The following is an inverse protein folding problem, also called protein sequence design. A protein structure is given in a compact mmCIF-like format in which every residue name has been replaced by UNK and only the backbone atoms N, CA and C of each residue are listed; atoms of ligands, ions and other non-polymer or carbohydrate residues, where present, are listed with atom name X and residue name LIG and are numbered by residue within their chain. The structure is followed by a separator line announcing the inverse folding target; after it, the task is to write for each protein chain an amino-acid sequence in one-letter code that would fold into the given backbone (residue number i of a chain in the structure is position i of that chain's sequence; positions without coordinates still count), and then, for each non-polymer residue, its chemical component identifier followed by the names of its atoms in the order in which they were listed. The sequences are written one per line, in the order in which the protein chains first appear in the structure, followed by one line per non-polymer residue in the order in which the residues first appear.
data_IF_083168538465
#
_entry.id   IF_083168538465
#
_cell.length_a   1.000
_cell.length_b   1.000
_cell.length_c   1.000
_cell.angle_alpha   90.00
_cell.angle_beta   90.00
_cell.angle_gamma   90.00
#
_symmetry.space_group_name_H-M   'P 1'
#
loop_
_entity.id
_entity.type
_entity.pdbx_description
1 polymer ?
#
# COMPACT_ATOMS: atom_id res chain seq x y z
N UNK A 1 -5.54 -30.59 1.34
CA UNK A 1 -6.53 -29.82 1.09
C UNK A 1 -6.58 -28.49 1.40
N UNK A 2 -6.19 -27.36 1.22
CA UNK A 2 -6.10 -26.34 1.47
C UNK A 2 -7.23 -25.19 1.54
N UNK A 3 -8.03 -24.96 2.51
CA UNK A 3 -9.57 -23.71 2.39
C UNK A 3 -8.57 -22.60 1.86
N UNK A 4 -9.07 -22.48 0.76
CA UNK A 4 -8.96 -20.96 0.17
C UNK A 4 -10.34 -19.91 0.26
N UNK A 5 -10.04 -19.19 1.17
CA UNK A 5 -10.89 -18.03 1.43
C UNK A 5 -11.02 -16.86 -0.12
N UNK A 6 -12.20 -16.74 0.09
CA UNK A 6 -12.33 -15.49 -1.33
C UNK A 6 -13.35 -14.54 -0.44
N UNK A 7 -12.41 -13.30 -0.60
CA UNK A 7 -13.03 -12.22 -0.11
C UNK A 7 -14.10 -11.59 -0.80
N UNK A 8 -15.12 -10.99 -0.74
CA UNK A 8 -16.03 -10.67 -1.73
C UNK A 8 -16.57 -9.16 -0.85
N UNK A 9 -16.31 -7.85 -1.41
CA UNK A 9 -16.46 -6.90 -0.58
C UNK A 9 -17.76 -5.92 -1.10
N UNK A 10 -18.41 -5.10 -0.49
CA UNK A 10 -19.56 -4.88 -1.12
C UNK A 10 -19.68 -3.33 -0.45
N UNK A 11 -18.52 -2.73 -1.29
CA UNK A 11 -17.95 -1.69 -1.00
C UNK A 11 -19.38 0.03 -1.61
N UNK A 12 -19.53 -0.43 -2.99
CA UNK A 12 -20.75 0.43 -2.97
C UNK A 12 -21.92 0.27 -2.46
N UNK A 13 -21.96 1.73 -1.78
CA UNK A 13 -23.58 1.73 -1.07
C UNK A 13 -24.69 2.38 -1.59
N UNK A 14 -25.87 1.60 -1.88
CA UNK A 14 -27.04 1.53 -2.83
C UNK A 14 -27.49 3.50 -2.07
N UNK A 15 -27.83 4.23 -2.77
CA UNK A 15 -28.73 5.53 -3.22
C UNK A 15 -29.55 5.43 -2.62
N UNK A 16 -29.71 6.61 -1.04
CA UNK A 16 -30.84 5.96 -0.61
C UNK A 16 -32.48 6.09 -1.51
N UNK A 17 -32.77 6.93 -2.69
CA UNK A 17 -33.54 6.66 -3.55
C UNK A 17 -33.65 5.59 -4.45
N UNK A 18 -32.69 4.54 -4.01
CA UNK A 18 -32.84 3.48 -4.51
C UNK A 18 -32.45 1.75 -4.00
N UNK A 19 -33.37 2.61 -2.96
CA UNK A 19 -33.56 1.19 -1.58
C UNK A 19 -34.66 0.77 -1.71
N UNK A 20 -35.06 -0.45 -2.46
CA UNK A 20 -36.18 -1.45 -2.58
C UNK A 20 -36.72 -2.10 -1.04
N UNK A 21 -37.57 -1.01 -0.45
CA UNK A 21 -38.15 -1.62 0.68
C UNK A 21 -38.90 -2.94 0.82
N UNK A 22 -39.14 -3.74 -0.07
CA UNK A 22 -39.80 -4.69 -0.34
C UNK A 22 -38.54 -6.00 -0.45
N UNK A 23 -37.24 -5.69 -0.87
CA UNK A 23 -35.94 -6.28 -1.40
C UNK A 23 -36.45 -7.63 -0.91
N UNK A 24 -35.99 -7.71 0.01
CA UNK A 24 -36.09 -9.26 1.16
C UNK A 24 -37.39 -9.59 0.40
N UNK A 25 -38.83 -9.84 0.30
CA UNK A 25 -39.42 -11.01 -0.03
C UNK A 25 -39.58 -10.70 -1.75
N UNK A 26 -39.17 -10.16 -2.67
CA UNK A 26 -38.48 -10.18 -3.85
C UNK A 26 -37.66 -11.44 -3.86
N UNK A 27 -36.54 -10.86 -2.88
CA UNK A 27 -35.47 -12.28 -3.16
C UNK A 27 -35.85 -13.36 -2.91
N UNK A 28 -36.71 -13.63 -1.89
CA UNK A 28 -37.16 -14.65 -1.20
C UNK A 28 -38.26 -15.65 -2.02
N UNK A 29 -39.52 -14.51 -3.01
CA UNK A 29 -40.37 -15.34 -4.03
C UNK A 29 -38.97 -15.77 -4.83
N UNK A 30 -37.83 -15.50 -5.70
CA UNK A 30 -37.02 -16.13 -6.77
C UNK A 30 -35.79 -16.71 -6.08
N UNK A 31 -35.84 -17.23 -4.75
CA UNK A 31 -34.68 -18.01 -4.07
C UNK A 31 -34.55 -18.97 -5.15
N UNK A 32 -35.38 -19.87 -5.18
CA UNK A 32 -35.44 -21.01 -6.00
C UNK A 32 -35.31 -21.54 -7.42
N UNK A 33 -35.61 -19.71 -7.85
CA UNK A 33 -35.10 -19.51 -9.43
C UNK A 33 -33.58 -19.53 -9.83
N UNK A 34 -33.30 -18.48 -8.96
CA UNK A 34 -31.82 -18.12 -8.57
C UNK A 34 -30.83 -19.21 -8.62
N UNK A 35 -31.33 -19.85 -7.91
CA UNK A 35 -30.76 -21.63 -7.21
C UNK A 35 -30.66 -22.75 -8.57
N UNK A 36 -31.67 -22.32 -9.00
CA UNK A 36 -31.86 -23.98 -10.21
C UNK A 36 -31.18 -22.80 -11.95
N UNK A 37 -30.92 -21.63 -11.90
CA UNK A 37 -30.33 -20.51 -12.60
C UNK A 37 -29.10 -21.39 -12.56
N UNK A 38 -28.34 -20.92 -11.00
CA UNK A 38 -26.57 -21.27 -10.55
C UNK A 38 -26.38 -22.48 -11.03
N UNK A 39 -27.23 -23.21 -11.03
CA UNK A 39 -26.67 -24.83 -11.21
C UNK A 39 -26.65 -25.37 -12.41
N UNK A 40 -27.68 -24.80 -13.27
CA UNK A 40 -27.43 -24.56 -14.62
C UNK A 40 -26.54 -24.00 -15.32
N UNK A 41 -26.01 -22.94 -14.67
CA UNK A 41 -25.21 -22.14 -15.30
C UNK A 41 -23.36 -23.08 -15.02
N UNK A 42 -23.23 -23.71 -13.80
CA UNK A 42 -22.09 -23.90 -13.41
C UNK A 42 -22.68 -25.67 -12.94
N UNK A 43 -22.89 -26.52 -14.30
CA UNK A 43 -22.74 -27.51 -13.93
C UNK A 43 -21.67 -28.48 -13.61
N UNK A 44 -20.53 -27.95 -13.66
CA UNK A 44 -19.12 -28.51 -13.45
C UNK A 44 -18.81 -27.93 -12.44
N UNK A 45 -18.87 -28.23 -11.15
CA UNK A 45 -18.24 -27.09 -10.11
C UNK A 45 -16.45 -26.97 -10.32
N UNK A 46 -15.96 -27.24 -11.06
CA UNK A 46 -14.64 -26.80 -10.84
C UNK A 46 -14.95 -25.64 -12.20
N UNK A 47 -15.65 -25.07 -12.28
CA UNK A 47 -15.50 -23.90 -13.27
C UNK A 47 -15.90 -23.31 -12.64
N UNK A 48 -16.76 -22.89 -11.49
CA UNK A 48 -17.32 -22.15 -10.48
C UNK A 48 -16.22 -22.07 -9.63
N UNK A 49 -15.12 -22.98 -9.32
CA UNK A 49 -13.99 -22.63 -8.54
C UNK A 49 -13.00 -21.56 -9.13
N UNK A 50 -12.63 -21.85 -10.70
CA UNK A 50 -11.59 -21.27 -11.65
C UNK A 50 -12.29 -19.91 -11.65
N UNK A 51 -13.29 -19.67 -11.68
CA UNK A 51 -14.26 -18.18 -11.59
C UNK A 51 -13.57 -17.41 -10.01
N UNK A 52 -13.93 -18.21 -9.34
CA UNK A 52 -13.54 -17.61 -8.14
C UNK A 52 -12.03 -17.33 -7.80
N UNK A 53 -11.20 -18.07 -8.42
CA UNK A 53 -9.93 -17.98 -7.91
C UNK A 53 -9.54 -16.72 -8.58
N UNK A 54 -9.96 -17.15 -10.15
CA UNK A 54 -9.77 -15.74 -11.27
C UNK A 54 -10.22 -14.19 -10.46
N UNK A 55 -11.03 -14.33 -10.12
CA UNK A 55 -11.73 -12.92 -9.10
C UNK A 55 -10.92 -12.82 -8.00
N UNK A 56 -10.69 -13.68 -7.35
CA UNK A 56 -9.75 -13.15 -6.03
C UNK A 56 -8.18 -13.02 -7.19
N UNK A 57 -7.56 -13.76 -7.51
CA UNK A 57 -5.97 -13.04 -8.45
C UNK A 57 -6.62 -11.70 -8.91
N UNK A 58 -7.76 -11.49 -9.54
CA UNK A 58 -7.68 -9.77 -9.64
C UNK A 58 -7.98 -8.82 -8.81
N UNK A 59 -8.77 -9.46 -7.64
CA UNK A 59 -8.70 -8.10 -6.86
C UNK A 59 -7.43 -7.89 -6.09
N UNK A 60 -6.65 -8.98 -5.99
CA UNK A 60 -5.11 -8.96 -5.02
C UNK A 60 -4.23 -8.37 -6.46
N UNK A 61 -4.29 -8.64 -7.61
CA UNK A 61 -3.91 -7.62 -8.52
C UNK A 61 -4.20 -6.31 -8.55
N UNK A 62 -5.54 -5.54 -8.38
CA UNK A 62 -5.83 -4.56 -8.12
C UNK A 62 -5.72 -3.82 -7.29
N UNK A 63 -5.46 -4.46 -5.80
CA UNK A 63 -4.72 -3.58 -4.95
C UNK A 63 -3.41 -3.89 -4.86
N UNK A 64 -2.49 -4.78 -5.41
CA UNK A 64 -1.17 -4.40 -5.29
C UNK A 64 -1.07 -3.65 -6.33
N UNK A 65 -1.27 -2.91 -7.60
CA UNK A 65 -1.39 -1.78 -8.39
C UNK A 65 -1.89 -0.54 -7.52
N UNK A 66 -2.50 -0.56 -7.04
CA UNK A 66 -3.13 0.57 -6.03
C UNK A 66 -1.86 0.88 -5.10
N UNK A 67 -1.67 0.02 -4.38
CA UNK A 67 -0.56 0.13 -3.60
C UNK A 67 0.76 0.13 -4.11
N UNK A 68 1.12 -0.04 -5.25
CA UNK A 68 2.28 0.40 -6.22
C UNK A 68 2.27 1.95 -7.02
N UNK A 69 1.14 2.11 -7.35
CA UNK A 69 0.97 3.38 -7.56
C UNK A 69 0.92 4.58 -6.42
N UNK A 70 0.55 4.43 -5.38
CA UNK A 70 0.59 5.42 -4.24
C UNK A 70 1.99 5.44 -3.81
N UNK A 71 2.54 4.81 -3.85
CA UNK A 71 4.27 3.85 -3.31
C UNK A 71 5.05 4.76 -4.19
N UNK A 72 4.88 4.49 -5.44
CA UNK A 72 5.97 5.36 -6.29
C UNK A 72 5.49 6.79 -6.61
N UNK A 73 4.78 7.54 -6.30
CA UNK A 73 4.29 8.20 -6.27
C UNK A 73 4.72 9.26 -4.69
N UNK A 74 4.70 8.18 -3.87
CA UNK A 74 5.20 8.69 -2.62
C UNK A 74 6.71 8.80 -2.41
N UNK A 75 7.28 7.40 -3.19
CA UNK A 75 8.49 7.29 -3.80
C UNK A 75 9.63 8.35 -4.50
N UNK A 76 8.70 9.07 -4.65
CA UNK A 76 9.39 10.32 -6.27
C UNK A 76 10.01 11.09 -5.48
N UNK A 77 9.43 11.54 -4.00
CA UNK A 77 10.03 12.68 -3.20
C UNK A 77 11.55 12.53 -2.91
N UNK A 78 12.05 11.25 -2.69
CA UNK A 78 13.33 10.59 -2.45
C UNK A 78 14.24 10.19 -3.38
N UNK A 79 15.68 10.91 -2.84
CA UNK A 79 16.61 9.97 -3.32
C UNK A 79 17.47 9.50 -2.40
N UNK A 80 17.79 8.07 -3.29
CA UNK A 80 18.68 6.99 -2.69
C UNK A 80 20.47 7.33 -2.25
N UNK A 81 21.11 7.86 -1.84
CA UNK A 81 22.62 8.45 -2.02
C UNK A 81 23.44 7.07 -1.62
N UNK A 82 24.21 7.24 -2.39
CA UNK A 82 25.38 6.17 -2.74
C UNK A 82 26.07 6.34 -1.83
N UNK A 83 27.08 5.62 -1.00
CA UNK A 83 27.84 5.60 0.58
C UNK A 83 29.03 5.05 -0.48
N UNK A 84 30.12 5.56 0.25
CA UNK A 84 31.58 5.23 -0.34
C UNK A 84 31.73 4.06 0.07
N UNK A 85 32.96 2.82 -0.87
CA UNK A 85 33.14 1.51 -0.36
C UNK A 85 33.07 1.40 0.98
N UNK A 86 34.49 2.26 1.23
CA UNK A 86 35.54 2.45 2.37
C UNK A 86 35.16 3.81 2.92
N UNK A 87 34.09 4.19 3.56
CA UNK A 87 33.91 5.85 4.45
C UNK A 87 34.95 5.35 5.39
N UNK A 88 35.58 6.48 5.72
CA UNK A 88 36.34 6.37 6.83
C UNK A 88 35.28 7.46 8.36
N UNK A 89 35.23 6.91 9.59
CA UNK A 89 34.79 7.04 10.60
C UNK A 89 33.93 8.58 10.27
N UNK A 90 34.17 9.85 10.27
CA UNK A 90 33.57 10.70 9.85
C UNK A 90 32.48 10.72 8.67
N UNK A 91 33.34 10.49 7.51
CA UNK A 91 32.16 10.26 6.78
C UNK A 91 30.84 9.44 6.45
N UNK A 92 31.30 8.60 7.05
CA UNK A 92 30.02 7.73 7.57
C UNK A 92 29.19 8.02 8.47
N UNK A 93 29.43 9.34 9.44
CA UNK A 93 28.79 10.11 10.42
C UNK A 93 27.96 11.17 9.53
N UNK A 94 28.65 12.02 8.49
CA UNK A 94 28.06 12.84 7.76
C UNK A 94 27.33 12.66 6.69
N UNK A 95 27.53 11.21 6.05
CA UNK A 95 26.83 10.63 4.59
C UNK A 95 25.46 9.48 5.90
N UNK A 96 25.32 8.77 6.57
CA UNK A 96 24.40 8.41 7.10
C UNK A 96 23.47 9.23 8.59
N UNK A 97 23.29 10.38 7.73
CA UNK A 97 21.87 11.35 8.02
C UNK A 97 20.68 11.44 7.72
N UNK A 98 20.61 10.48 6.73
CA UNK A 98 19.22 10.30 6.11
C UNK A 98 17.95 9.77 6.77
N UNK A 99 16.65 9.58 6.57
CA UNK A 99 15.11 9.89 7.26
C UNK A 99 15.67 8.27 7.96
N UNK A 100 14.68 7.99 8.86
CA UNK A 100 14.44 6.97 9.98
C UNK A 100 13.40 5.97 9.47
N UNK A 101 13.27 4.52 9.31
CA UNK A 101 11.78 3.98 8.78
C UNK A 101 10.69 4.80 10.13
N UNK A 102 11.18 5.29 11.24
CA UNK A 102 10.54 4.96 12.17
C UNK A 102 8.74 4.44 12.21
N UNK A 103 8.04 4.49 12.97
CA UNK A 103 6.96 4.06 13.42
C UNK A 103 5.87 4.74 13.41
N UNK A 104 4.61 4.50 13.54
CA UNK A 104 3.23 5.30 14.13
C UNK A 104 3.46 5.64 15.36
N UNK A 105 4.64 5.20 16.03
CA UNK A 105 4.34 6.09 17.14
C UNK A 105 6.10 6.40 17.61
N UNK A 106 6.43 6.87 16.86
CA UNK A 106 7.88 7.40 16.89
C UNK A 106 7.96 8.88 17.07
N UNK A 107 8.53 8.78 18.26
CA UNK A 107 8.66 10.59 18.96
C UNK A 107 9.18 11.91 18.11
N UNK A 108 9.70 10.75 16.89
CA UNK A 108 10.40 11.89 15.94
C UNK A 108 9.34 12.53 14.80
N UNK A 109 9.93 13.22 14.32
CA UNK A 109 8.80 14.64 13.24
C UNK A 109 8.60 14.24 11.87
N UNK A 110 7.44 14.27 11.31
CA UNK A 110 6.95 13.40 9.76
C UNK A 110 8.27 13.72 8.97
N UNK A 111 9.00 14.74 9.04
CA UNK A 111 10.07 15.29 7.91
C UNK A 111 11.16 14.02 8.22
N UNK A 112 11.15 13.69 9.71
CA UNK A 112 12.82 13.00 10.10
C UNK A 112 12.05 11.16 10.21
N UNK A 113 11.06 10.79 9.48
CA UNK A 113 10.85 9.62 9.53
C UNK A 113 9.95 9.28 8.11
N UNK A 114 10.29 7.89 7.27
CA UNK A 114 9.73 7.48 6.69
C UNK A 114 8.22 7.46 6.65
N UNK A 115 8.09 6.78 7.15
CA UNK A 115 7.10 6.10 8.07
C UNK A 115 5.59 7.04 8.37
N UNK A 116 5.94 7.73 9.23
CA UNK A 116 5.01 9.07 9.41
C UNK A 116 5.30 10.15 8.32
N UNK A 117 5.78 10.55 7.29
CA UNK A 117 5.74 10.93 6.28
C UNK A 117 4.93 10.22 4.54
N UNK A 118 4.76 8.97 5.14
CA UNK A 118 4.18 8.23 4.52
C UNK A 118 2.50 8.18 4.99
N UNK A 119 2.18 8.37 6.38
CA UNK A 119 0.91 8.69 6.87
C UNK A 119 0.30 10.06 6.56
N UNK A 120 1.21 10.70 6.31
CA UNK A 120 1.25 12.02 6.48
C UNK A 120 0.59 12.19 4.94
N UNK A 121 1.13 11.81 3.72
CA UNK A 121 0.99 11.85 2.45
C UNK A 121 -0.71 10.89 2.48
N UNK A 122 -0.78 10.01 3.35
CA UNK A 122 -1.45 9.13 2.95
C UNK A 122 -3.05 10.17 3.11
N UNK A 123 -3.04 10.65 4.46
CA UNK A 123 -3.87 11.73 5.23
C UNK A 123 -4.38 12.55 3.99
N UNK A 124 -3.21 13.53 3.94
CA UNK A 124 -3.42 14.37 2.66
C UNK A 124 -4.26 13.58 0.91
N UNK A 125 -3.80 12.39 0.57
CA UNK A 125 -4.23 11.96 -0.63
C UNK A 125 -5.62 11.41 -0.63
N UNK A 126 -6.09 11.11 0.96
CA UNK A 126 -7.47 10.52 1.15
C UNK A 126 -7.18 9.23 0.72
N UNK A 127 -5.91 8.02 1.01
CA UNK A 127 -5.60 6.85 0.53
C UNK A 127 -5.19 6.12 1.72
N UNK A 128 -5.78 4.76 2.53
CA UNK A 128 -5.63 4.60 3.54
C UNK A 128 -4.43 3.59 3.68
N UNK A 129 -3.78 3.72 4.25
CA UNK A 129 -1.97 3.50 4.15
C UNK A 129 -1.72 1.86 4.69
N UNK A 130 -1.05 1.65 4.11
CA UNK A 130 -0.29 -0.15 4.36
C UNK A 130 0.19 0.15 5.63
N UNK A 131 0.50 -1.38 6.67
CA UNK A 131 0.86 -1.29 7.58
C UNK A 131 2.44 -1.14 7.36
N UNK A 132 3.17 -0.92 8.62
CA UNK A 132 4.70 -0.63 8.82
C UNK A 132 5.13 -1.70 7.99
N UNK A 133 5.10 -3.36 8.05
CA UNK A 133 5.65 -4.40 7.59
C UNK A 133 5.90 -4.21 6.47
N UNK A 134 4.60 -4.24 5.52
CA UNK A 134 4.17 -3.93 4.03
C UNK A 134 4.77 -3.16 3.40
N UNK A 135 5.16 -2.09 4.32
CA UNK A 135 5.43 -0.61 3.48
C UNK A 135 7.47 -0.77 3.69
N UNK A 136 7.76 -1.15 4.85
CA UNK A 136 9.23 -1.22 4.79
C UNK A 136 9.46 -2.53 3.44
N UNK A 137 8.60 -3.63 3.27
CA UNK A 137 8.92 -4.04 1.97
C UNK A 137 8.96 -3.81 0.50
N UNK A 138 8.08 -2.97 0.63
CA UNK A 138 7.49 -1.88 -0.46
C UNK A 138 8.13 -0.95 -1.26
N UNK A 139 8.70 -0.40 -0.05
CA UNK A 139 9.12 1.17 -0.41
C UNK A 139 10.27 0.75 -1.13
N UNK A 140 11.15 -0.33 -1.10
CA UNK A 140 12.73 -0.51 -2.04
C UNK A 140 12.12 -0.41 -3.42
N UNK A 141 11.08 -1.43 -3.59
CA UNK A 141 10.58 -1.84 -5.05
C UNK A 141 9.91 -0.03 -5.81
N UNK A 142 9.26 0.60 -5.07
CA UNK A 142 8.63 1.58 -5.54
C UNK A 142 9.93 2.87 -6.12
N UNK A 143 10.56 2.71 -4.60
CA UNK A 143 12.23 3.16 -5.08
C UNK A 143 12.64 2.89 -6.12
N UNK A 144 13.02 2.38 -6.89
CA UNK A 144 13.55 1.84 -8.17
C UNK A 144 12.94 1.69 -9.12
N UNK A 145 11.59 1.64 -9.09
CA UNK A 145 10.60 2.61 -9.87
C UNK A 145 11.08 3.96 -10.38
N UNK A 146 11.09 4.79 -9.26
CA UNK A 146 11.35 5.94 -9.14
C UNK A 146 13.21 6.27 -10.18
N UNK A 147 13.17 5.35 -10.59
CA UNK A 147 14.93 5.42 -11.09
C UNK A 147 15.97 5.35 -10.15
N UNK A 148 15.09 5.23 -8.46
CA UNK A 148 16.55 5.05 -7.92
C UNK A 148 17.81 3.45 -7.77
N UNK A 149 18.84 3.96 -8.07
CA UNK A 149 19.60 2.66 -8.48
C UNK A 149 20.61 1.55 -7.02
N UNK A 150 20.81 2.79 -6.14
CA UNK A 150 21.66 3.07 -4.92
C UNK A 150 20.72 1.81 -4.03
N UNK A 151 21.63 1.15 -3.67
CA UNK A 151 21.13 0.21 -2.95
C UNK A 151 20.94 1.01 -1.19
N UNK A 152 19.42 0.31 -0.75
CA UNK A 152 19.85 1.18 0.83
C UNK A 152 20.18 0.42 1.91
N UNK A 153 20.48 1.53 2.79
CA UNK A 153 21.74 0.66 3.58
C UNK A 153 21.49 1.42 4.86
N UNK A 154 21.47 0.49 5.73
CA UNK A 154 20.89 0.72 7.27
C UNK A 154 21.57 0.91 8.34
N UNK A 155 22.06 2.10 9.54
CA UNK A 155 22.59 1.94 10.40
C UNK A 155 21.98 2.29 11.62
N UNK A 156 22.52 1.68 12.90
CA UNK A 156 21.50 1.96 14.03
C UNK A 156 22.84 3.12 14.73
N UNK A 157 22.27 4.77 14.45
CA UNK A 157 22.36 5.36 15.50
C UNK A 157 21.96 6.40 16.37
N UNK A 158 22.25 6.49 17.21
CA UNK A 158 21.26 7.48 18.39
C UNK A 158 19.81 5.92 19.46
N UNK A 159 20.43 4.75 18.93
CA UNK A 159 19.20 4.24 19.01
C UNK A 159 18.07 4.39 17.79
N UNK A 160 18.23 4.66 16.77
CA UNK A 160 17.20 4.26 15.83
C UNK A 160 18.21 3.84 14.59
N UNK A 161 17.55 3.37 13.47
CA UNK A 161 17.36 2.77 12.34
C UNK A 161 17.59 3.97 11.19
N UNK A 162 18.72 4.45 10.73
CA UNK A 162 19.05 5.28 10.08
C UNK A 162 19.12 5.02 8.37
N UNK A 163 18.69 5.34 7.58
CA UNK A 163 18.44 5.14 6.12
C UNK A 163 19.43 6.02 5.46
N UNK A 164 19.56 5.35 4.05
CA UNK A 164 20.74 6.57 3.16
C UNK A 164 19.49 7.18 2.67
N UNK A 165 18.33 7.62 2.65
CA UNK A 165 17.16 7.78 2.07
C UNK A 165 16.82 9.38 2.27
N UNK A 166 16.89 10.39 1.37
CA UNK A 166 17.17 11.68 2.15
C UNK A 166 15.78 12.53 0.97
N UNK A 167 15.27 13.37 1.17
CA UNK A 167 14.59 14.33 0.52
C UNK A 167 15.17 14.79 -0.85
N UNK A 168 14.49 14.70 -1.84
CA UNK A 168 15.27 15.39 -2.98
C UNK A 168 15.10 16.92 -2.85
N UNK A 169 14.19 17.47 -2.23
CA UNK A 169 13.91 18.69 -2.03
C UNK A 169 13.80 19.19 -0.76
N UNK A 170 13.96 20.52 -0.59
CA UNK A 170 13.52 20.53 0.77
C UNK A 170 12.06 19.97 1.47
N UNK A 171 11.52 19.53 1.96
CA UNK A 171 10.90 18.76 2.96
C UNK A 171 9.52 19.66 3.16
N UNK A 172 9.50 20.96 3.26
CA UNK A 172 8.33 21.90 3.66
C UNK A 172 7.76 22.27 1.93
N UNK A 173 8.59 22.55 0.84
CA UNK A 173 7.98 22.25 -0.63
C UNK A 173 7.21 21.08 -0.55
N UNK A 174 7.43 19.56 -0.70
CA UNK A 174 6.70 18.50 -0.94
C UNK A 174 5.53 18.17 0.52
N UNK A 175 5.34 18.85 1.42
CA UNK A 175 4.58 18.30 2.34
C UNK A 175 3.64 19.66 1.80
N UNK A 176 3.62 21.38 1.37
CA UNK A 176 2.96 22.14 0.98
C UNK A 176 2.25 21.30 -0.10
N UNK A 177 2.84 20.58 -0.84
CA UNK A 177 2.51 20.39 -2.53
C UNK A 177 1.31 19.13 -2.14
N UNK A 178 1.43 18.21 -0.87
CA UNK A 178 0.49 16.97 -0.24
C UNK A 178 -0.84 17.64 -0.11
N UNK A 179 -0.79 18.99 0.50
CA UNK A 179 -1.37 19.64 1.07
C UNK A 179 -2.23 20.62 0.98
N UNK A 180 -2.42 20.68 -0.70
CA UNK A 180 -2.51 21.37 -1.44
C UNK A 180 -3.65 20.55 -2.77
#
# INVERSE_FOLDING_TARGET
MKRRRVIILFDRKVPDGKVDPYFLDKVRAEIYGIVKFLAAQFPIPDAARKILVEYKDSIDAKETKKHANHLIEFADVFEVRKLPENPDRQQLKDNFSGLIWGSARSTKQPHETLYLAYLFFCDCMNIKPIPLNTFKSALPDALKETGQQAPIQERVKDGYLVTNIYWKTPHQDTFKRWES
#
